data_IF_461473914872
#
_entry.id   IF_461473914872
#
_cell.length_a   1.000
_cell.length_b   1.000
_cell.length_c   1.000
_cell.angle_alpha   90.00
_cell.angle_beta   90.00
_cell.angle_gamma   90.00
#
_symmetry.space_group_name_H-M   'P 1'
#
loop_
_entity.id
_entity.type
_entity.pdbx_description
1 polymer ?
#
# COMPACT_ATOMS: atom_id res chain seq x y z
N UNK A 1 -9.04 11.61 32.96
CA UNK A 1 -7.84 11.06 32.26
C UNK A 1 -6.24 11.75 32.39
N UNK A 2 -5.51 11.26 32.28
CA UNK A 2 -4.05 11.70 32.66
C UNK A 2 -4.04 12.60 31.42
N UNK A 3 -3.63 13.92 31.80
CA UNK A 3 -2.66 15.09 30.72
C UNK A 3 -1.51 14.48 29.86
N UNK A 4 -1.16 13.13 30.05
CA UNK A 4 -0.41 12.28 29.00
C UNK A 4 -0.78 11.58 28.41
N UNK A 5 -1.96 11.08 28.16
CA UNK A 5 -2.69 10.14 27.48
C UNK A 5 -3.49 10.96 26.86
N UNK A 6 -3.74 12.82 26.98
CA UNK A 6 -4.45 13.30 25.83
C UNK A 6 -3.03 14.02 25.01
N UNK A 7 -2.07 14.11 25.18
CA UNK A 7 -0.74 14.37 24.52
C UNK A 7 -0.33 12.47 23.40
N UNK A 8 -0.32 11.82 24.35
CA UNK A 8 -0.22 10.63 23.09
C UNK A 8 -0.87 10.45 22.01
N UNK A 9 -2.45 10.98 22.55
CA UNK A 9 -3.60 10.56 21.51
C UNK A 9 -2.85 11.38 20.42
N UNK A 10 -2.71 12.91 20.62
CA UNK A 10 -2.89 13.85 19.98
C UNK A 10 -1.68 13.58 18.97
N UNK A 11 -0.55 13.37 19.32
CA UNK A 11 0.52 12.58 18.83
C UNK A 11 0.62 11.62 17.63
N UNK A 12 0.13 10.90 17.86
CA UNK A 12 -0.86 9.44 17.06
C UNK A 12 -1.76 9.87 16.23
N UNK A 13 -2.39 11.04 16.38
CA UNK A 13 -3.39 11.33 15.16
C UNK A 13 -2.61 12.00 14.12
N UNK A 14 -1.40 13.21 14.46
CA UNK A 14 -0.48 13.59 13.51
C UNK A 14 0.44 12.67 12.82
N UNK A 15 1.04 11.82 13.13
CA UNK A 15 1.60 10.59 12.52
C UNK A 15 1.05 9.79 11.44
N UNK A 16 -0.39 9.42 12.27
CA UNK A 16 -1.32 8.53 11.24
C UNK A 16 -1.31 9.84 9.99
N UNK A 17 -1.80 10.93 10.37
CA UNK A 17 -1.63 11.99 9.31
C UNK A 17 -0.45 11.89 8.33
N UNK A 18 0.35 11.76 8.85
CA UNK A 18 1.87 12.46 8.05
C UNK A 18 1.65 10.77 7.51
N UNK A 19 1.48 9.60 7.43
CA UNK A 19 1.69 8.52 6.73
C UNK A 19 0.79 7.78 6.03
N UNK A 20 -0.20 8.55 5.74
CA UNK A 20 -1.66 8.53 5.15
C UNK A 20 -0.83 9.71 3.74
N UNK A 21 -0.30 10.99 4.32
CA UNK A 21 -0.08 11.60 2.97
C UNK A 21 1.04 10.93 2.59
N UNK A 22 2.01 10.39 2.81
CA UNK A 22 3.57 10.05 2.20
C UNK A 22 2.73 8.48 1.54
N UNK A 23 1.61 7.77 2.03
CA UNK A 23 1.28 6.50 1.35
C UNK A 23 0.48 7.44 0.02
N UNK A 24 0.10 8.75 0.17
CA UNK A 24 -0.62 8.93 -1.07
C UNK A 24 0.49 9.31 -2.44
N UNK A 25 1.38 10.06 -1.84
CA UNK A 25 2.95 11.02 -2.88
C UNK A 25 3.58 9.28 -3.60
N UNK A 26 3.68 8.48 -2.25
CA UNK A 26 4.62 6.84 -2.88
C UNK A 26 3.88 6.60 -3.24
N UNK A 27 2.22 6.25 -3.97
CA UNK A 27 1.36 5.77 -4.55
C UNK A 27 0.95 6.42 -6.16
N UNK A 28 1.39 7.68 -6.14
CA UNK A 28 2.02 8.73 -7.18
C UNK A 28 3.26 7.74 -8.63
N UNK A 29 4.23 7.57 -7.28
CA UNK A 29 5.61 7.48 -7.63
C UNK A 29 5.12 6.20 -7.99
N UNK A 30 4.94 5.06 -6.90
CA UNK A 30 4.65 3.49 -7.27
C UNK A 30 3.23 3.32 -7.02
N UNK A 31 2.80 3.59 -8.49
CA UNK A 31 1.36 2.99 -8.60
C UNK A 31 1.31 1.53 -7.87
N UNK A 32 0.59 1.41 -6.85
CA UNK A 32 0.27 0.24 -6.02
C UNK A 32 -1.09 -0.23 -6.85
N UNK A 33 -1.19 -0.45 -8.52
CA UNK A 33 -2.19 -1.15 -8.92
C UNK A 33 -2.56 -1.82 -7.97
N UNK A 34 -3.94 -1.58 -7.37
CA UNK A 34 -5.04 -2.54 -6.59
C UNK A 34 -5.39 -2.85 -7.78
N UNK A 35 -5.33 -5.08 -7.84
CA UNK A 35 -5.90 -5.20 -8.27
C UNK A 35 -8.01 -5.38 -7.98
N UNK A 36 -8.07 -4.80 -6.55
CA UNK A 36 -9.55 -4.80 -6.30
C UNK A 36 -10.45 -4.14 -7.03
N UNK A 37 -10.20 -3.15 -7.81
CA UNK A 37 -11.49 -2.58 -8.45
C UNK A 37 -11.54 -3.44 -10.42
N UNK A 38 -10.90 -4.72 -9.82
CA UNK A 38 -10.77 -5.54 -11.32
C UNK A 38 -12.69 -6.55 -10.71
N UNK A 39 -13.26 -7.18 -12.12
CA UNK A 39 -14.25 -8.43 -11.58
C UNK A 39 -13.68 -9.14 -11.38
N UNK A 40 -12.24 -9.90 -11.55
CA UNK A 40 -12.09 -11.28 -11.32
C UNK A 40 -10.10 -10.90 -10.63
N UNK A 41 -10.13 -10.12 -9.70
CA UNK A 41 -8.65 -10.25 -8.95
C UNK A 41 -7.87 -11.10 -8.72
N UNK A 42 -8.30 -12.20 -8.43
CA UNK A 42 -7.73 -13.53 -7.68
C UNK A 42 -7.24 -13.89 -9.13
N UNK A 43 -8.47 -13.98 -10.15
CA UNK A 43 -7.55 -14.37 -11.64
C UNK A 43 -6.74 -14.05 -12.28
N UNK A 44 -6.61 -12.69 -11.77
CA UNK A 44 -5.18 -11.86 -12.62
C UNK A 44 -4.21 -11.74 -12.11
N UNK A 45 -4.67 -12.03 -10.63
CA UNK A 45 -3.08 -12.76 -9.83
C UNK A 45 -2.63 -14.32 -9.87
N UNK A 46 -3.41 -14.77 -10.30
CA UNK A 46 -3.08 -16.32 -10.94
C UNK A 46 -2.12 -16.51 -11.79
N UNK A 47 -2.56 -15.54 -13.14
CA UNK A 47 -2.15 -15.12 -14.57
C UNK A 47 -0.74 -14.55 -14.25
N UNK A 48 -0.83 -13.82 -13.71
CA UNK A 48 0.46 -12.81 -13.70
C UNK A 48 1.94 -13.76 -12.89
N UNK A 49 0.79 -14.40 -11.85
CA UNK A 49 1.89 -15.64 -11.14
C UNK A 49 2.87 -16.77 -12.28
N UNK A 50 1.66 -17.17 -13.02
CA UNK A 50 1.99 -17.78 -14.22
C UNK A 50 2.48 -17.50 -14.90
N UNK A 51 2.60 -16.16 -15.87
CA UNK A 51 3.13 -15.41 -16.50
C UNK A 51 4.80 -15.00 -16.02
N UNK A 52 5.16 -14.71 -14.45
CA UNK A 52 6.91 -14.78 -14.23
C UNK A 52 8.07 -16.17 -14.17
N UNK A 53 6.54 -17.24 -13.54
CA UNK A 53 7.31 -18.12 -13.90
C UNK A 53 7.94 -18.81 -15.12
N UNK A 54 7.21 -18.24 -16.47
CA UNK A 54 7.29 -18.68 -17.48
C UNK A 54 8.42 -17.31 -18.50
N UNK A 55 8.44 -16.22 -18.01
CA UNK A 55 9.15 -15.11 -18.53
C UNK A 55 9.44 -14.25 -16.87
N UNK A 56 10.73 -14.74 -16.49
CA UNK A 56 11.34 -14.66 -15.24
C UNK A 56 11.79 -13.07 -16.17
N UNK A 57 11.47 -11.78 -15.43
CA UNK A 57 11.89 -10.79 -15.14
C UNK A 57 13.51 -10.91 -15.52
N UNK A 58 13.77 -10.04 -16.43
CA UNK A 58 15.79 -9.95 -16.05
C UNK A 58 15.83 -9.51 -15.26
N UNK A 59 17.24 -10.08 -14.35
CA UNK A 59 17.37 -9.28 -13.11
C UNK A 59 18.92 -8.63 -13.66
N UNK A 60 18.22 -7.57 -13.10
CA UNK A 60 19.11 -5.90 -13.34
C UNK A 60 20.26 -6.15 -12.60
#
# INVERSE_FOLDING_TARGET
MSQVAVKTEKLMREVLREVRELRQEVSLIMPMESVGGYAHPRRLLASYRKAIKRHPPRRS
#
